data_IF_211473270581
#
_entry.id   IF_211473270581
#
_cell.length_a   1.000
_cell.length_b   1.000
_cell.length_c   1.000
_cell.angle_alpha   90.00
_cell.angle_beta   90.00
_cell.angle_gamma   90.00
#
_symmetry.space_group_name_H-M   'P 1'
#
loop_
_entity.id
_entity.type
_entity.pdbx_description
1 polymer ?
#
# COMPACT_ATOMS: atom_id res chain seq x y z
N UNK A 1 -6.23 -0.52 -13.18
CA UNK A 1 -6.09 0.35 -12.31
C UNK A 1 -5.19 1.80 -12.90
N UNK A 2 -4.55 1.46 -13.47
CA UNK A 2 -3.99 3.12 -14.12
C UNK A 2 -4.33 3.80 -14.95
N UNK A 3 -4.66 3.02 -16.12
CA UNK A 3 -5.90 3.79 -16.80
C UNK A 3 -6.88 4.58 -15.75
N UNK A 4 -7.65 3.93 -15.45
CA UNK A 4 -9.01 4.23 -14.82
C UNK A 4 -8.20 5.55 -13.73
N UNK A 5 -7.18 5.29 -13.14
CA UNK A 5 -6.61 6.48 -12.39
C UNK A 5 -5.88 7.41 -13.22
N UNK A 6 -5.36 7.63 -14.83
CA UNK A 6 -5.16 8.49 -15.57
C UNK A 6 -6.56 9.01 -16.00
N UNK A 7 -7.90 8.57 -16.42
CA UNK A 7 -8.73 9.28 -16.58
C UNK A 7 -9.36 9.79 -15.27
N UNK A 8 -9.51 9.60 -14.06
CA UNK A 8 -9.59 10.38 -13.56
C UNK A 8 -9.06 11.51 -13.26
N UNK A 9 -7.66 11.31 -13.21
CA UNK A 9 -7.04 12.37 -13.09
C UNK A 9 -7.23 13.42 -14.16
N UNK A 10 -7.69 13.19 -15.41
CA UNK A 10 -8.09 13.92 -16.55
C UNK A 10 -6.90 14.05 -17.35
N UNK A 11 -6.08 12.81 -17.55
CA UNK A 11 -4.95 13.02 -18.79
C UNK A 11 -5.67 11.74 -19.44
N UNK A 12 -4.48 11.43 -20.43
CA UNK A 12 -4.80 10.28 -21.69
C UNK A 12 -4.83 9.00 -20.76
N UNK A 13 -5.65 8.19 -21.29
CA UNK A 13 -6.42 7.13 -20.50
C UNK A 13 -4.67 6.12 -20.36
N UNK A 14 -4.10 5.92 -21.17
CA UNK A 14 -2.85 5.54 -21.13
C UNK A 14 -1.65 6.16 -20.57
N UNK A 15 -2.05 7.35 -20.37
CA UNK A 15 -0.38 8.44 -19.68
C UNK A 15 -0.10 7.56 -18.41
N UNK A 16 -0.63 7.20 -17.81
CA UNK A 16 0.02 6.40 -16.78
C UNK A 16 1.16 4.92 -16.91
N UNK A 17 0.59 4.12 -17.74
CA UNK A 17 0.52 3.33 -18.46
C UNK A 17 2.67 3.56 -18.78
N UNK A 18 2.45 4.47 -19.87
CA UNK A 18 2.87 4.86 -20.32
C UNK A 18 4.76 5.46 -19.42
N UNK A 19 4.45 6.19 -18.47
CA UNK A 19 4.91 7.07 -17.09
C UNK A 19 5.50 6.31 -16.65
N UNK A 20 5.00 4.85 -16.54
CA UNK A 20 5.50 3.28 -15.44
C UNK A 20 6.90 2.93 -16.47
N UNK A 21 6.16 2.65 -17.40
CA UNK A 21 7.50 2.20 -18.69
C UNK A 21 6.92 0.59 -18.24
N UNK A 22 8.49 0.43 -18.43
CA UNK A 22 8.82 -1.49 -18.58
C UNK A 22 8.18 -1.92 -16.53
N UNK A 23 6.48 -2.94 -17.34
CA UNK A 23 6.32 -2.95 -15.36
C UNK A 23 7.42 -4.04 -15.02
N UNK A 24 7.66 -3.32 -14.09
CA UNK A 24 8.24 -4.08 -12.62
C UNK A 24 7.51 -4.50 -11.50
N UNK A 25 7.39 -6.00 -10.92
CA UNK A 25 6.34 -6.40 -10.11
C UNK A 25 7.46 -6.61 -9.08
N UNK A 26 7.13 -6.54 -7.75
CA UNK A 26 7.57 -6.89 -6.67
C UNK A 26 6.54 -7.84 -5.60
N UNK A 27 6.86 -9.07 -4.90
CA UNK A 27 5.77 -9.95 -4.47
C UNK A 27 6.61 -9.86 -2.84
N UNK A 28 6.30 -9.00 -2.00
CA UNK A 28 6.39 -8.89 -0.38
C UNK A 28 5.24 -9.81 0.08
N UNK A 29 5.95 -10.40 0.78
CA UNK A 29 4.81 -11.67 1.52
C UNK A 29 5.19 -11.57 3.21
N UNK A 30 4.48 -11.06 3.89
CA UNK A 30 4.30 -10.63 5.31
C UNK A 30 3.55 -11.17 6.41
N UNK A 31 4.89 -12.16 7.11
CA UNK A 31 3.93 -12.92 8.67
C UNK A 31 4.22 -12.26 9.40
N UNK A 32 2.93 -11.89 10.39
CA UNK A 32 3.32 -11.32 11.31
C UNK A 32 2.25 -12.20 12.88
N UNK A 33 3.33 -12.76 13.04
CA UNK A 33 3.09 -13.66 14.28
C UNK A 33 2.27 -13.07 15.73
N UNK A 34 1.46 -13.58 16.71
CA UNK A 34 1.35 -12.77 17.85
C UNK A 34 2.12 -12.01 18.64
N UNK A 35 2.08 -10.76 19.28
CA UNK A 35 3.47 -10.20 20.20
C UNK A 35 2.38 -10.03 21.64
N UNK A 36 3.46 -10.43 22.56
CA UNK A 36 2.80 -10.94 23.62
C UNK A 36 2.81 -8.96 24.74
N UNK A 37 3.68 -8.10 23.95
CA UNK A 37 3.73 -6.84 24.19
C UNK A 37 3.83 -6.27 22.65
N UNK A 38 2.63 -5.92 21.96
CA UNK A 38 1.92 -4.94 20.93
C UNK A 38 2.78 -3.69 21.46
N UNK A 39 2.17 -2.92 22.41
CA UNK A 39 2.57 -2.00 22.63
C UNK A 39 3.75 -0.93 22.68
N UNK A 40 4.98 -1.87 22.37
CA UNK A 40 6.39 -1.92 22.99
C UNK A 40 7.09 -2.20 21.42
N UNK A 41 6.11 -2.81 20.68
CA UNK A 41 7.15 -3.45 19.08
C UNK A 41 5.88 -3.19 17.95
N UNK A 42 6.55 -2.44 16.87
CA UNK A 42 6.38 -2.34 15.32
C UNK A 42 6.70 -3.03 14.82
N UNK A 43 5.95 -3.54 13.99
CA UNK A 43 6.40 -5.17 12.92
C UNK A 43 6.86 -4.39 11.82
N UNK A 44 6.26 -3.25 11.20
CA UNK A 44 6.84 -2.81 9.78
C UNK A 44 7.20 -1.07 10.07
N UNK A 45 7.89 -0.48 10.14
CA UNK A 45 7.90 0.70 10.81
C UNK A 45 7.55 1.89 9.58
N UNK A 46 6.71 2.81 10.18
CA UNK A 46 6.25 3.66 9.09
C UNK A 46 7.15 4.39 8.11
N UNK A 47 6.40 3.79 6.85
CA UNK A 47 6.97 4.49 5.32
C UNK A 47 6.27 4.80 4.56
N UNK A 48 6.13 5.25 3.43
CA UNK A 48 5.46 5.04 1.93
C UNK A 48 6.34 4.28 0.95
N UNK A 49 5.36 3.52 0.47
CA UNK A 49 6.06 2.51 -0.48
C UNK A 49 6.78 3.36 -1.78
N UNK A 50 7.44 2.65 -1.68
CA UNK A 50 8.58 2.97 -3.01
C UNK A 50 7.51 2.41 -4.19
N UNK A 51 7.30 3.38 -5.48
CA UNK A 51 7.02 2.51 -6.84
C UNK A 51 5.78 3.85 -6.94
N UNK A 52 4.73 2.50 -7.48
CA UNK A 52 3.55 2.89 -8.59
C UNK A 52 2.41 2.73 -7.76
N UNK A 53 2.44 1.53 -6.95
CA UNK A 53 0.80 0.96 -7.10
C UNK A 53 1.25 -0.33 -6.19
N UNK A 54 0.56 -0.21 -5.44
CA UNK A 54 0.56 -1.44 -4.01
C UNK A 54 -0.75 -1.89 -4.26
N UNK A 55 -0.76 -3.16 -4.54
CA UNK A 55 -2.23 -4.45 -4.51
C UNK A 55 -1.82 -4.60 -2.94
N UNK A 56 -2.82 -4.73 -2.17
CA UNK A 56 -2.47 -5.71 -0.68
C UNK A 56 -3.44 -6.39 -0.70
N UNK A 57 -2.82 -7.54 -0.21
CA UNK A 57 -4.00 -8.71 0.23
C UNK A 57 -4.14 -9.19 1.80
N UNK A 58 -4.91 -8.92 2.77
CA UNK A 58 -4.86 -9.05 3.73
C UNK A 58 -5.54 -10.22 4.16
N UNK A 59 -5.29 -10.60 6.13
CA UNK A 59 -6.22 -11.87 6.19
C UNK A 59 -8.02 -11.19 6.77
N UNK A 60 -8.89 -11.60 5.99
CA UNK A 60 -9.89 -10.52 6.86
C UNK A 60 -10.58 -10.90 7.87
N UNK A 61 -9.77 -11.42 9.05
CA UNK A 61 -10.30 -11.84 10.79
C UNK A 61 -9.22 -11.05 11.91
N UNK A 62 -7.77 -10.09 10.61
CA UNK A 62 -6.74 -9.83 11.61
C UNK A 62 -6.73 -8.01 10.87
N UNK A 63 -7.29 -7.27 12.06
CA UNK A 63 -6.62 -5.78 12.15
C UNK A 63 -5.57 -5.72 11.85
N UNK A 64 -4.43 -4.92 11.25
CA UNK A 64 -3.27 -4.73 11.73
C UNK A 64 -2.58 -3.42 10.60
N UNK A 65 -3.08 -3.16 9.71
CA UNK A 65 -2.67 -2.37 8.20
C UNK A 65 -3.33 -0.91 9.19
N UNK A 66 -2.48 0.20 9.15
CA UNK A 66 -2.89 1.66 9.45
C UNK A 66 -2.40 2.17 8.49
N UNK A 67 -2.96 3.56 7.99
CA UNK A 67 -2.63 4.83 7.72
C UNK A 67 -2.40 5.88 7.95
N UNK A 68 -1.61 7.21 8.00
CA UNK A 68 -1.63 7.94 8.59
C UNK A 68 -2.23 8.84 7.67
N UNK A 69 -3.48 9.61 7.91
CA UNK A 69 -4.54 11.14 7.74
C UNK A 69 -4.33 12.10 8.39
N UNK A 70 -3.88 13.11 7.76
CA UNK A 70 -4.18 14.87 8.86
C UNK A 70 -3.34 14.66 10.16
N UNK A 71 -2.02 13.68 9.75
CA UNK A 71 -1.31 13.08 11.55
C UNK A 71 -1.72 12.00 12.29
N UNK A 72 -3.28 11.76 12.32
CA UNK A 72 -4.03 10.88 12.64
C UNK A 72 -3.98 9.02 11.67
N UNK A 73 -3.34 7.89 12.22
CA UNK A 73 -3.78 6.93 12.43
C UNK A 73 -5.05 6.31 12.16
N UNK A 74 -4.84 5.90 10.85
CA UNK A 74 -6.28 5.26 10.81
C UNK A 74 -6.43 3.93 10.27
N UNK A 75 -7.20 3.07 11.23
CA UNK A 75 -7.27 1.40 10.94
C UNK A 75 -7.82 1.17 9.42
N UNK A 76 -6.86 0.46 7.76
CA UNK A 76 -7.72 0.00 7.44
C UNK A 76 -8.99 -1.39 7.08
#
# INVERSE_FOLDING_TARGET
LLRALSEGLGLGSDYLEREFGKHQAALELNYYPPCPSPELAIRLSSHSDVGGLTILLQENDVVGVQVKFQDKWKTV
#
